data_IF_146209262566
#
_entry.id   IF_146209262566
#
_cell.length_a   1.000
_cell.length_b   1.000
_cell.length_c   1.000
_cell.angle_alpha   90.00
_cell.angle_beta   90.00
_cell.angle_gamma   90.00
#
_symmetry.space_group_name_H-M   'P 1'
#
loop_
_entity.id
_entity.type
_entity.pdbx_description
1 polymer ?
#
# COMPACT_ATOMS: atom_id res chain seq x y z
N UNK A 1 10.40 -5.40 -11.67
CA UNK A 1 10.56 -6.86 -11.00
C UNK A 1 11.19 -6.75 -9.70
N UNK A 2 12.26 -6.30 -9.50
CA UNK A 2 12.51 -6.39 -8.03
C UNK A 2 12.05 -5.37 -7.01
N UNK A 3 11.53 -4.11 -7.27
CA UNK A 3 10.93 -3.17 -6.79
C UNK A 3 9.62 -3.77 -5.75
N UNK A 4 9.07 -4.67 -7.35
CA UNK A 4 7.11 -5.21 -6.47
C UNK A 4 7.90 -6.29 -5.86
N UNK A 5 8.88 -7.06 -6.26
CA UNK A 5 9.01 -8.34 -5.35
C UNK A 5 10.09 -8.05 -4.11
N UNK A 6 10.20 -6.88 -3.62
CA UNK A 6 10.79 -6.20 -2.64
C UNK A 6 9.37 -5.80 -1.59
N UNK A 7 8.17 -5.11 -2.42
CA UNK A 7 7.25 -4.78 -1.55
C UNK A 7 6.18 -6.16 -1.19
N UNK A 8 6.12 -7.29 -1.93
CA UNK A 8 5.98 -8.28 -1.19
C UNK A 8 6.61 -8.86 -0.18
N UNK A 9 8.25 -9.06 -0.69
CA UNK A 9 8.69 -10.06 0.82
C UNK A 9 8.96 -8.65 2.20
N UNK A 10 8.69 -7.47 2.01
CA UNK A 10 8.48 -6.72 3.29
C UNK A 10 6.98 -7.32 3.75
N UNK A 11 5.89 -7.03 3.21
CA UNK A 11 4.25 -7.45 3.66
C UNK A 11 4.85 -8.81 4.28
N UNK A 12 5.49 -9.88 4.03
CA UNK A 12 6.00 -11.18 4.80
C UNK A 12 6.84 -10.88 5.87
N UNK A 13 7.40 -10.06 6.33
CA UNK A 13 8.27 -9.21 7.18
C UNK A 13 7.36 -9.00 8.38
N UNK A 14 6.33 -8.18 8.22
CA UNK A 14 5.60 -7.54 8.79
C UNK A 14 5.17 -8.34 9.99
N UNK A 15 5.42 -7.47 11.50
CA UNK A 15 5.12 -8.29 12.94
C UNK A 15 3.29 -7.88 13.32
N UNK A 16 3.44 -6.31 13.41
CA UNK A 16 2.72 -6.15 13.73
C UNK A 16 0.99 -5.24 12.87
N UNK A 17 1.93 -4.78 11.90
CA UNK A 17 1.12 -3.74 11.13
C UNK A 17 1.16 -3.43 9.64
N UNK A 18 0.44 -3.07 8.78
CA UNK A 18 0.69 -2.47 7.58
C UNK A 18 0.09 -1.44 7.76
N UNK A 19 0.66 -0.26 6.94
CA UNK A 19 -0.09 0.73 6.41
C UNK A 19 0.49 0.98 4.94
N UNK A 20 -0.60 0.78 4.07
CA UNK A 20 -0.85 0.78 2.56
C UNK A 20 -1.49 1.95 2.18
N UNK A 21 -0.88 2.62 1.10
CA UNK A 21 -1.26 3.63 0.49
C UNK A 21 -0.98 3.43 -1.39
N UNK A 22 -2.25 2.72 -2.09
CA UNK A 22 -2.41 2.52 -3.53
C UNK A 22 -3.14 3.81 -3.81
N UNK A 23 -2.40 4.11 -5.21
CA UNK A 23 -2.45 5.38 -6.19
C UNK A 23 -2.66 4.61 -7.59
N UNK A 24 -1.81 4.02 -7.82
CA UNK A 24 -1.68 3.19 -9.64
C UNK A 24 -0.48 1.64 -9.15
N UNK A 25 -0.97 0.90 -9.95
CA UNK A 25 -0.45 -0.49 -9.70
C UNK A 25 -1.00 -1.27 -11.04
N UNK A 26 0.09 -1.55 -11.50
CA UNK A 26 -0.54 -2.69 -12.76
C UNK A 26 -1.56 -4.12 -12.28
N UNK A 27 -2.23 -3.93 -12.94
CA UNK A 27 -3.10 -5.62 -12.28
C UNK A 27 -2.64 -6.45 -12.02
N UNK A 28 -1.85 -7.35 -12.35
CA UNK A 28 -0.69 -8.21 -11.72
C UNK A 28 -0.26 -7.85 -10.24
N UNK A 29 0.22 -6.75 -9.64
CA UNK A 29 1.41 -6.45 -9.11
C UNK A 29 0.19 -6.00 -8.08
N UNK A 30 -0.72 -5.38 -8.14
CA UNK A 30 -2.14 -4.88 -7.56
C UNK A 30 -2.60 -6.28 -6.67
N UNK A 31 -2.66 -6.87 -7.26
CA UNK A 31 -3.90 -8.37 -7.24
C UNK A 31 -2.80 -9.30 -6.28
N UNK A 32 -1.55 -9.36 -6.59
CA UNK A 32 0.01 -9.88 -5.84
C UNK A 32 -0.08 -9.39 -4.48
N UNK A 33 -0.09 -7.91 -4.05
CA UNK A 33 -0.26 -7.02 -2.76
C UNK A 33 -1.53 -7.28 -2.81
N UNK A 34 -2.51 -7.46 -2.77
CA UNK A 34 -3.74 -7.22 -1.89
C UNK A 34 -3.91 -8.50 -1.71
N UNK A 35 -3.49 -9.92 -2.54
CA UNK A 35 -3.71 -11.45 -1.78
C UNK A 35 -2.43 -11.51 -1.03
N UNK A 36 -1.60 -10.69 -1.00
CA UNK A 36 -0.30 -10.94 -0.14
C UNK A 36 -1.56 -10.29 1.72
N UNK A 37 -1.89 -8.84 1.34
CA UNK A 37 -2.31 -8.44 2.07
C UNK A 37 -3.60 -9.22 2.88
N UNK A 38 -4.12 -10.16 2.30
CA UNK A 38 -5.13 -11.03 2.80
C UNK A 38 -4.67 -12.19 3.43
N UNK A 39 -3.33 -12.79 3.51
CA UNK A 39 -2.56 -13.51 3.62
C UNK A 39 -2.40 -13.24 5.56
N UNK A 40 -1.63 -11.89 5.44
CA UNK A 40 -0.67 -11.85 6.70
C UNK A 40 -1.91 -11.10 7.55
N UNK A 41 -3.03 -10.46 7.03
CA UNK A 41 -4.48 -9.95 7.48
C UNK A 41 -5.06 -11.48 8.17
N UNK A 42 -5.29 -12.81 7.57
CA UNK A 42 -5.51 -13.67 8.23
C UNK A 42 -4.68 -14.13 9.42
N UNK A 43 -3.29 -13.83 9.32
CA UNK A 43 -2.40 -14.38 10.82
C UNK A 43 -2.63 -13.20 11.20
N UNK A 44 -3.24 -12.01 11.29
CA UNK A 44 -3.65 -11.27 12.74
C UNK A 44 -2.51 -9.64 12.48
N UNK A 45 -2.37 -9.26 11.32
CA UNK A 45 -1.53 -8.08 11.24
C UNK A 45 -2.46 -7.34 11.09
N UNK A 46 -2.45 -6.11 11.40
CA UNK A 46 -3.45 -5.28 10.82
C UNK A 46 -2.90 -4.00 10.14
N UNK A 47 -3.97 -4.21 8.94
CA UNK A 47 -3.91 -3.49 7.75
C UNK A 47 -4.73 -2.61 7.98
N UNK A 48 -4.15 -1.00 7.67
CA UNK A 48 -4.53 0.29 6.89
C UNK A 48 -4.16 0.41 5.83
N UNK A 49 -5.23 0.67 4.93
CA UNK A 49 -5.56 0.53 3.17
C UNK A 49 -6.19 2.03 2.98
N UNK A 50 -5.30 2.99 2.53
CA UNK A 50 -5.92 4.01 1.93
C UNK A 50 -5.81 3.90 0.31
N UNK A 51 -6.95 4.08 -0.80
CA UNK A 51 -6.44 4.28 -2.01
C UNK A 51 -7.15 5.46 -2.74
N UNK A 52 -6.75 5.75 -3.95
CA UNK A 52 -6.78 6.91 -4.81
C UNK A 52 -7.93 6.55 -5.51
N UNK A 53 -9.63 6.03 -5.40
CA UNK A 53 -10.20 5.67 -6.40
C UNK A 53 -10.39 5.99 -7.59
N UNK A 54 -10.06 7.34 -7.94
CA UNK A 54 -9.68 8.09 -9.48
C UNK A 54 -9.41 7.33 -9.98
N UNK A 55 -8.29 7.31 -9.60
CA UNK A 55 -7.10 6.85 -10.58
C UNK A 55 -7.06 5.45 -10.74
N UNK A 56 -6.97 4.33 -9.61
CA UNK A 56 -7.57 3.38 -9.67
C UNK A 56 -8.66 2.78 -10.52
N UNK A 57 -9.82 3.59 -10.25
CA UNK A 57 -10.65 3.33 -11.36
C UNK A 57 -10.37 3.21 -12.81
N UNK A 58 -8.92 3.89 -12.99
CA UNK A 58 -8.90 3.94 -14.38
C UNK A 58 -8.14 2.93 -15.37
N UNK A 59 -7.79 1.80 -14.24
CA UNK A 59 -6.90 0.53 -14.83
C UNK A 59 -7.62 -0.43 -13.80
N UNK A 60 -8.92 -0.38 -13.57
CA UNK A 60 -9.64 -1.51 -12.86
C UNK A 60 -11.21 -1.29 -12.78
N UNK A 61 -12.18 -2.03 -12.94
CA UNK A 61 -13.65 -1.34 -12.80
C UNK A 61 -14.13 -1.13 -11.20
N UNK A 62 -15.13 -0.13 -11.37
CA UNK A 62 -15.21 0.40 -10.18
C UNK A 62 -15.68 -0.44 -9.15
N UNK A 63 -16.45 -1.32 -9.91
CA UNK A 63 -16.59 -2.59 -8.35
C UNK A 63 -15.87 -3.10 -8.00
N UNK A 64 -15.09 -3.26 -8.51
CA UNK A 64 -13.56 -4.10 -8.28
C UNK A 64 -13.39 -3.16 -6.80
N UNK A 65 -13.34 -1.84 -7.38
CA UNK A 65 -12.29 -1.02 -6.42
C UNK A 65 -13.44 -1.07 -5.29
N UNK A 66 -14.69 -1.19 -5.73
CA UNK A 66 -15.71 -0.61 -4.01
C UNK A 66 -15.33 -2.05 -3.34
N UNK A 67 -15.33 -3.41 -3.86
CA UNK A 67 -14.75 -4.69 -3.21
C UNK A 67 -13.87 -4.33 -2.20
N UNK A 68 -12.61 -3.97 -2.82
CA UNK A 68 -11.27 -3.80 -2.13
C UNK A 68 -11.66 -2.81 -0.83
N UNK A 69 -12.23 -1.66 -1.23
CA UNK A 69 -12.78 -1.21 -0.13
C UNK A 69 -13.28 -1.65 0.92
N UNK A 70 -14.55 -2.18 0.88
CA UNK A 70 -15.27 -3.07 1.63
C UNK A 70 -14.79 -3.83 2.22
N UNK A 71 -13.70 -4.84 1.80
CA UNK A 71 -12.71 -5.90 2.21
C UNK A 71 -11.93 -5.49 3.18
N UNK A 72 -11.25 -4.27 2.81
CA UNK A 72 -9.89 -3.93 3.88
C UNK A 72 -10.73 -2.93 4.63
N UNK A 73 -12.07 -2.40 4.54
CA UNK A 73 -12.36 -0.91 5.64
C UNK A 73 -11.30 0.30 4.80
N UNK A 74 -10.97 0.12 3.87
CA UNK A 74 -9.75 1.21 2.93
C UNK A 74 -10.98 2.79 2.65
N UNK A 75 -9.19 3.66 3.26
CA UNK A 75 -10.14 4.58 2.75
C UNK A 75 -10.19 5.57 1.29
N UNK A 76 -10.79 6.28 1.40
CA UNK A 76 -10.39 6.96 -0.28
C UNK A 76 -9.73 8.19 0.12
N UNK A 77 -8.93 8.73 -0.84
CA UNK A 77 -8.34 9.68 -0.37
C UNK A 77 -7.57 10.50 -1.66
N UNK A 78 -8.08 11.18 -2.24
CA UNK A 78 -8.02 11.97 -3.61
C UNK A 78 -6.66 12.54 -3.32
N UNK A 79 -5.41 12.28 -3.97
CA UNK A 79 -4.01 12.76 -3.44
C UNK A 79 -3.37 13.52 -4.98
N UNK A 80 -2.65 14.22 -4.24
CA UNK A 80 -1.62 15.29 -5.67
C UNK A 80 -0.75 14.75 -5.27
N UNK A 81 -0.37 13.55 -4.25
CA UNK A 81 1.05 12.93 -4.43
C UNK A 81 0.97 11.40 -5.06
N UNK A 82 1.70 11.12 -6.27
CA UNK A 82 1.69 9.76 -7.16
C UNK A 82 2.54 9.10 -6.36
N UNK A 83 2.59 8.43 -5.15
CA UNK A 83 3.53 7.53 -4.53
C UNK A 83 2.49 6.68 -4.17
N UNK A 84 2.64 5.02 -4.50
CA UNK A 84 2.02 4.29 -3.87
C UNK A 84 3.06 4.17 -2.15
N UNK A 85 2.80 3.68 -1.09
CA UNK A 85 3.68 3.18 0.08
C UNK A 85 3.41 2.16 0.55
N UNK A 86 4.28 1.71 1.64
CA UNK A 86 4.09 0.65 2.27
C UNK A 86 5.06 1.10 3.32
N UNK A 87 4.53 1.19 4.51
CA UNK A 87 4.88 1.50 5.80
C UNK A 87 4.84 -0.12 6.77
N UNK A 88 5.42 -0.48 7.33
CA UNK A 88 5.48 -1.69 8.10
C UNK A 88 6.19 -1.75 9.38
N UNK A 89 5.08 -1.58 10.29
CA UNK A 89 5.46 -1.52 11.83
C UNK A 89 5.54 -0.44 12.10
N UNK A 90 5.70 0.67 11.64
CA UNK A 90 6.16 1.83 11.65
C UNK A 90 7.36 2.18 11.49
N UNK A 91 8.40 1.30 10.82
CA UNK A 91 9.12 1.68 11.17
C UNK A 91 10.10 1.08 10.28
N UNK A 92 9.82 0.80 9.11
CA UNK A 92 10.26 1.07 7.65
C UNK A 92 9.23 1.66 6.93
N UNK A 93 9.96 1.92 5.37
CA UNK A 93 8.85 2.27 4.75
C UNK A 93 9.54 2.08 2.77
N UNK A 94 8.32 1.44 2.11
CA UNK A 94 8.78 1.55 0.54
C UNK A 94 8.10 2.61 0.19
N UNK A 95 8.90 3.98 -0.82
CA UNK A 95 8.07 4.43 -1.90
C UNK A 95 7.90 3.80 -2.86
N UNK A 96 7.44 3.77 -3.83
CA UNK A 96 7.17 3.53 -5.05
C UNK A 96 6.34 4.53 -6.13
N UNK A 97 7.13 4.80 -7.01
CA UNK A 97 6.02 5.66 -8.19
C UNK A 97 6.19 5.12 -9.05
N UNK A 98 5.49 4.59 -9.85
CA UNK A 98 4.80 3.76 -11.35
C UNK A 98 3.84 4.68 -12.21
N UNK A 99 4.92 4.73 -13.32
CA UNK A 99 4.25 5.34 -14.27
C UNK A 99 3.25 4.23 -15.27
N UNK A 100 1.80 4.91 -15.07
CA UNK A 100 1.34 3.90 -16.51
C UNK A 100 1.92 3.55 -17.85
N UNK A 101 2.68 4.29 -18.25
CA UNK A 101 3.52 4.04 -19.42
C UNK A 101 4.55 3.63 -19.10
N UNK A 102 4.99 3.49 -18.16
CA UNK A 102 6.35 2.21 -17.77
C UNK A 102 6.20 1.56 -17.21
N UNK A 103 5.40 0.65 -16.50
CA UNK A 103 4.76 0.04 -15.46
C UNK A 103 6.01 -0.75 -15.64
N UNK A 104 6.67 -1.35 -15.96
CA UNK A 104 8.06 -2.38 -15.37
C UNK A 104 9.21 -1.83 -14.64
N UNK A 105 9.15 -0.70 -15.20
CA UNK A 105 10.45 0.37 -13.83
C UNK A 105 10.05 0.92 -13.20
N UNK A 106 9.24 0.72 -11.99
CA UNK A 106 9.04 1.59 -10.74
C UNK A 106 10.13 1.93 -10.43
N UNK A 107 10.08 3.40 -9.98
CA UNK A 107 11.05 4.29 -9.13
C UNK A 107 10.75 3.91 -7.66
N UNK A 108 11.80 3.30 -7.11
CA UNK A 108 11.59 2.71 -5.41
C UNK A 108 12.66 3.59 -4.69
N UNK A 109 11.86 3.89 -3.37
CA UNK A 109 13.00 4.41 -2.20
C UNK A 109 12.25 3.66 -0.99
N UNK A 110 13.51 2.81 -0.44
CA UNK A 110 13.24 1.92 0.84
C UNK A 110 14.44 2.86 1.50
N UNK A 111 13.26 3.20 2.88
CA UNK A 111 13.71 3.75 3.86
C UNK A 111 13.79 2.77 5.21
N UNK A 112 14.80 2.33 5.58
CA UNK A 112 15.02 1.85 6.40
C UNK A 112 15.20 2.61 7.94
N UNK A 113 14.34 1.79 9.20
CA UNK A 113 14.24 2.97 9.98
C UNK A 113 13.89 4.77 10.11
N UNK A 114 12.38 4.54 10.53
CA UNK A 114 11.67 5.47 10.36
C UNK A 114 11.79 6.44 11.56
N UNK A 115 12.41 6.09 12.39
CA UNK A 115 12.66 6.83 13.89
C UNK A 115 11.12 7.36 14.19
N UNK A 116 11.34 8.34 15.13
CA UNK A 116 9.63 9.20 14.89
C UNK A 116 9.29 9.51 13.78
N UNK A 117 9.23 9.49 12.72
CA UNK A 117 8.27 9.83 11.71
C UNK A 117 7.51 8.45 11.56
N UNK A 118 8.02 7.71 11.66
CA UNK A 118 6.86 6.39 12.01
C UNK A 118 6.00 6.55 13.35
N UNK A 119 5.95 6.99 14.56
CA UNK A 119 5.43 7.50 15.48
C UNK A 119 4.26 8.15 14.98
N UNK A 120 5.09 9.11 14.40
CA UNK A 120 3.64 10.53 13.86
C UNK A 120 3.05 10.13 13.11
N UNK A 121 3.58 8.93 12.06
CA UNK A 121 2.59 8.50 11.05
C UNK A 121 1.33 7.88 11.97
N UNK A 122 2.11 7.27 13.16
CA UNK A 122 0.96 5.73 13.76
C UNK A 122 0.31 6.93 14.53
N UNK A 123 0.66 7.56 15.24
CA UNK A 123 -0.02 8.64 15.81
C UNK A 123 -1.47 9.38 14.93
N UNK A 124 -1.24 9.58 13.54
CA UNK A 124 -2.26 10.16 12.79
C UNK A 124 -2.91 8.91 12.56
N UNK A 125 -2.54 7.98 12.31
CA UNK A 125 -3.19 7.08 11.48
C UNK A 125 -4.68 6.52 13.05
N UNK A 126 -3.99 6.65 13.83
CA UNK A 126 -4.86 6.10 15.40
C UNK A 126 -6.17 7.36 15.32
N UNK A 127 -5.90 8.24 15.13
CA UNK A 127 -6.69 9.82 15.17
C UNK A 127 -7.42 9.49 14.21
N UNK A 128 -7.33 8.88 13.21
CA UNK A 128 -7.79 8.99 12.16
C UNK A 128 -9.36 7.94 12.02
N UNK A 129 -8.80 6.55 12.52
CA UNK A 129 -9.66 5.45 12.55
C UNK A 129 -10.35 5.40 13.75
#
# INVERSE_FOLDING_TARGET
IRAYGTALRLIDEAEESILVRIIYLPHDVLENILNKLREVKADGIDIYLIIDARILSTSMPKENVAEIVKEFNARILDSLIPLNGLVLDFKQALLLYVSPTLPENPFAFLIQDIGELGELIKKYMMNLM
#
